data_IF_042655144173
#
_entry.id   IF_042655144173
#
_cell.length_a   1.000
_cell.length_b   1.000
_cell.length_c   1.000
_cell.angle_alpha   90.00
_cell.angle_beta   90.00
_cell.angle_gamma   90.00
#
_symmetry.space_group_name_H-M   'P 1'
#
loop_
_entity.id
_entity.type
_entity.pdbx_description
1 polymer ?
#
# COMPACT_ATOMS: atom_id res chain seq x y z
N UNK A 1 19.01 -16.22 7.26
CA UNK A 1 17.81 -16.02 6.99
C UNK A 1 17.67 -15.46 6.00
N UNK A 2 16.74 -15.39 4.86
CA UNK A 2 16.29 -14.54 3.56
C UNK A 2 15.64 -13.00 4.53
N UNK A 3 16.04 -12.20 4.54
CA UNK A 3 15.17 -11.03 4.86
C UNK A 3 14.16 -10.72 3.72
N UNK A 4 12.94 -10.16 4.59
CA UNK A 4 11.80 -10.15 3.91
C UNK A 4 11.72 -9.20 3.00
N UNK A 5 11.63 -8.94 1.90
CA UNK A 5 11.77 -8.02 0.45
C UNK A 5 10.35 -7.37 0.30
N UNK A 6 9.10 -8.04 0.93
CA UNK A 6 8.17 -7.33 0.71
C UNK A 6 8.09 -5.97 2.07
N UNK A 7 8.62 -5.84 3.11
CA UNK A 7 8.98 -4.98 3.56
C UNK A 7 9.79 -3.49 2.71
N UNK A 8 9.58 -3.69 1.83
CA UNK A 8 10.43 -2.76 0.31
C UNK A 8 8.70 -2.43 -0.38
N UNK A 9 7.73 -2.52 0.03
CA UNK A 9 6.53 -2.14 -1.10
C UNK A 9 5.94 -1.45 -0.10
N UNK A 10 5.77 0.08 -1.27
CA UNK A 10 5.18 0.96 -0.42
C UNK A 10 3.99 0.85 0.39
N UNK A 11 2.96 -0.22 0.42
CA UNK A 11 2.28 -0.66 1.37
C UNK A 11 2.70 -1.80 2.70
N UNK A 12 3.72 -1.28 2.44
CA UNK A 12 5.22 -2.77 3.64
C UNK A 12 3.96 -4.17 3.58
N UNK A 13 4.27 -4.71 4.62
CA UNK A 13 4.16 -6.02 4.96
C UNK A 13 3.44 -6.39 6.11
N UNK A 14 2.09 -6.79 6.49
CA UNK A 14 1.52 -7.18 7.84
C UNK A 14 2.38 -8.27 8.45
N UNK A 15 3.32 -7.87 9.86
CA UNK A 15 3.59 -9.62 10.35
C UNK A 15 2.49 -9.38 11.41
N UNK A 16 3.04 -11.03 12.07
CA UNK A 16 2.69 -11.28 13.88
C UNK A 16 3.68 -10.98 14.68
N UNK A 17 3.79 -10.19 15.95
CA UNK A 17 4.01 -9.89 16.96
C UNK A 17 4.43 -11.47 17.86
N UNK A 18 5.05 -11.49 18.65
CA UNK A 18 5.09 -12.72 20.22
C UNK A 18 4.12 -12.38 20.68
N UNK A 19 3.01 -11.62 21.01
CA UNK A 19 1.69 -11.64 21.71
C UNK A 19 1.15 -11.68 20.55
N UNK A 20 0.98 -11.85 19.42
CA UNK A 20 0.07 -12.34 18.60
C UNK A 20 -0.93 -11.55 17.74
N UNK A 21 -0.29 -10.76 17.68
CA UNK A 21 -0.91 -9.31 17.38
C UNK A 21 -0.56 -8.69 16.27
N UNK A 22 -1.43 -8.16 15.23
CA UNK A 22 -0.90 -8.20 13.40
C UNK A 22 -0.65 -6.91 13.45
N UNK A 23 0.60 -6.26 13.32
CA UNK A 23 1.17 -5.18 12.93
C UNK A 23 2.02 -4.79 11.77
N UNK A 24 1.80 -3.66 10.82
CA UNK A 24 2.33 -3.56 9.29
C UNK A 24 3.69 -2.84 9.61
N UNK A 25 4.96 -3.70 9.40
CA UNK A 25 5.94 -3.22 9.14
C UNK A 25 6.88 -2.78 7.81
N UNK A 26 7.48 -2.05 7.92
CA UNK A 26 8.58 -1.88 6.28
C UNK A 26 7.46 -0.40 5.80
N UNK A 27 7.62 -0.69 4.29
CA UNK A 27 6.91 0.92 3.69
C UNK A 27 8.28 1.75 3.07
N UNK A 28 8.40 1.68 1.96
CA UNK A 28 9.04 2.67 1.27
C UNK A 28 8.71 4.48 1.86
N UNK A 29 9.14 4.65 2.45
CA UNK A 29 8.70 6.52 2.33
C UNK A 29 8.83 7.14 1.55
N UNK A 30 10.38 7.23 0.38
CA UNK A 30 10.45 7.35 -0.45
C UNK A 30 10.36 6.61 -1.95
N UNK A 31 9.74 7.25 -3.16
CA UNK A 31 9.98 6.39 -4.37
C UNK A 31 10.43 7.78 -5.13
N UNK A 32 11.96 7.21 -6.17
CA UNK A 32 12.14 7.72 -7.17
C UNK A 32 11.98 7.04 -8.43
N UNK A 33 11.07 8.28 -9.40
CA UNK A 33 11.33 8.29 -10.85
C UNK A 33 11.44 9.27 -11.64
N UNK A 34 12.36 8.79 -12.43
CA UNK A 34 12.86 10.24 -13.46
C UNK A 34 13.61 11.23 -12.62
N UNK A 35 14.44 10.69 -11.86
CA UNK A 35 14.90 12.08 -10.85
C UNK A 35 14.27 12.38 -9.86
N UNK A 36 12.87 12.51 -10.16
CA UNK A 36 12.23 13.17 -9.08
C UNK A 36 11.75 12.44 -7.78
N UNK A 37 11.50 12.94 -6.69
CA UNK A 37 11.40 12.23 -5.45
C UNK A 37 9.97 12.18 -5.14
N UNK A 38 9.51 11.45 -4.95
CA UNK A 38 7.80 11.17 -4.41
C UNK A 38 7.70 10.39 -3.00
N UNK A 39 7.03 10.94 -2.42
CA UNK A 39 6.14 10.88 -1.05
C UNK A 39 5.43 9.40 -0.67
N UNK A 40 6.19 8.16 -0.61
CA UNK A 40 5.26 6.91 -0.95
C UNK A 40 3.96 6.97 -0.60
N UNK A 41 3.58 7.64 0.75
CA UNK A 41 2.22 7.59 1.51
C UNK A 41 1.47 8.35 0.27
N UNK A 42 1.86 9.42 0.60
CA UNK A 42 1.17 10.44 -0.52
C UNK A 42 0.52 9.64 -1.69
N UNK A 43 1.10 8.83 -2.37
CA UNK A 43 0.70 8.85 -3.97
C UNK A 43 -0.06 7.68 -3.73
N UNK A 44 0.18 6.61 -2.77
CA UNK A 44 -0.95 5.31 -2.28
C UNK A 44 -2.00 5.99 -2.12
N UNK A 45 -2.48 6.84 -1.35
CA UNK A 45 -3.31 8.35 -0.48
C UNK A 45 -4.25 8.50 -2.02
N UNK A 46 -3.51 9.35 -2.84
CA UNK A 46 -4.10 9.84 -4.15
C UNK A 46 -4.16 8.43 -5.25
N UNK A 47 -3.92 7.59 -5.33
CA UNK A 47 -4.20 6.59 -6.12
C UNK A 47 -5.49 5.99 -5.55
N UNK A 48 -5.88 5.48 -4.16
CA UNK A 48 -6.74 5.06 -3.09
C UNK A 48 -7.74 6.24 -3.47
N UNK A 49 -7.77 7.53 -3.90
CA UNK A 49 -9.02 8.39 -3.75
C UNK A 49 -9.37 8.11 -5.40
N UNK A 50 -8.43 8.19 -6.24
CA UNK A 50 -8.92 7.90 -7.67
C UNK A 50 -9.58 6.91 -7.79
N UNK A 51 -9.31 5.86 -6.96
CA UNK A 51 -9.72 4.12 -7.50
C UNK A 51 -11.04 4.44 -6.80
N UNK A 52 -11.47 5.27 -5.45
CA UNK A 52 -12.86 5.35 -4.78
C UNK A 52 -13.42 6.23 -5.30
N UNK A 53 -13.54 6.95 -6.02
CA UNK A 53 -14.14 8.27 -6.99
C UNK A 53 -14.83 7.31 -8.50
N UNK A 54 -13.68 6.58 -8.77
CA UNK A 54 -13.92 6.00 -10.15
C UNK A 54 -14.99 4.84 -9.72
N UNK A 55 -15.02 4.28 -8.36
CA UNK A 55 -16.12 3.08 -8.14
C UNK A 55 -17.36 3.93 -7.60
N UNK A 56 -17.35 4.80 -7.33
CA UNK A 56 -18.49 5.58 -6.75
C UNK A 56 -19.26 6.35 -8.03
N UNK A 57 -18.28 6.66 -9.50
CA UNK A 57 -18.83 6.74 -10.82
C UNK A 57 -19.69 5.64 -11.34
N UNK A 58 -19.04 4.71 -11.34
CA UNK A 58 -19.63 3.38 -11.65
C UNK A 58 -20.51 2.72 -10.77
N UNK A 59 -21.04 2.99 -10.02
CA UNK A 59 -21.89 2.35 -8.65
C UNK A 59 -21.55 0.94 -8.44
N UNK A 60 -20.09 0.51 -8.00
CA UNK A 60 -19.21 -0.40 -7.39
C UNK A 60 -19.20 -0.79 -6.15
N UNK A 61 -20.02 -1.08 -5.57
CA UNK A 61 -20.08 -1.40 -3.96
C UNK A 61 -19.36 -2.28 -3.29
N UNK A 62 -19.48 -3.86 -4.53
CA UNK A 62 -19.28 -4.97 -4.07
C UNK A 62 -18.19 -5.00 -5.58
N UNK A 63 -16.92 -5.86 -4.62
CA UNK A 63 -16.46 -6.15 -6.00
C UNK A 63 -16.73 -7.91 -5.97
N UNK A 64 -16.97 -8.39 -7.72
CA UNK A 64 -17.03 -10.16 -8.03
C UNK A 64 -15.60 -10.59 -7.63
N UNK A 65 -15.28 -10.88 -6.94
CA UNK A 65 -14.18 -11.74 -6.91
C UNK A 65 -14.17 -12.81 -7.51
N UNK A 66 -12.99 -13.34 -8.65
CA UNK A 66 -12.86 -14.89 -8.83
C UNK A 66 -13.31 -15.93 -7.92
#
# INVERSE_FOLDING_TARGET
PLANLKTLYGTGHIQLDDEGKLHRVGGVQYTIKDGIVFDARALLADVRKMVADEKAARGITVLQQP
#
